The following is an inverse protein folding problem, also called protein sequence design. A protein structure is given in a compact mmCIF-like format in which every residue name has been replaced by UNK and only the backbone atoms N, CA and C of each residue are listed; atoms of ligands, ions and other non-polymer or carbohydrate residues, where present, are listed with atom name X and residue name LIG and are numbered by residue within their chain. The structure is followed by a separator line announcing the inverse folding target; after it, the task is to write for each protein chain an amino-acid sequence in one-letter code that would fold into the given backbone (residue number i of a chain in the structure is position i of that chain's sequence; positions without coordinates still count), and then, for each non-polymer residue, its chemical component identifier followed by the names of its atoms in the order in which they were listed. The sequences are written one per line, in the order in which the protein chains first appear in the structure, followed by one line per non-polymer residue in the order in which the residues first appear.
data_IF_669658037545
#
_entry.id   IF_669658037545
#
_cell.length_a   1.000
_cell.length_b   1.000
_cell.length_c   1.000
_cell.angle_alpha   90.00
_cell.angle_beta   90.00
_cell.angle_gamma   90.00
#
_symmetry.space_group_name_H-M   'P 1'
#
loop_
_entity.id
_entity.type
_entity.pdbx_description
1 polymer ?
#
# COMPACT_ATOMS: atom_id res chain seq x y z
N UNK A 1 20.93 12.74 4.34
CA UNK A 1 19.83 12.80 4.24
C UNK A 1 19.24 11.51 2.92
N UNK A 2 20.17 11.08 2.22
CA UNK A 2 19.24 10.09 0.92
C UNK A 2 18.59 8.62 1.91
N UNK A 3 19.47 8.42 2.89
CA UNK A 3 19.51 6.97 3.61
C UNK A 3 18.03 6.52 4.78
N UNK A 4 17.62 8.35 4.92
CA UNK A 4 16.27 8.30 5.35
C UNK A 4 15.12 8.44 4.26
N UNK A 5 15.59 8.70 3.36
CA UNK A 5 13.85 8.62 2.38
C UNK A 5 14.10 7.31 1.93
N UNK A 6 15.10 6.51 1.95
CA UNK A 6 15.08 5.32 0.93
C UNK A 6 14.56 4.28 2.02
N UNK A 7 15.17 4.69 3.23
CA UNK A 7 14.26 3.91 4.33
C UNK A 7 12.71 3.92 4.68
N UNK A 8 12.16 5.27 4.06
CA UNK A 8 10.81 5.37 4.07
C UNK A 8 10.19 5.03 3.72
N UNK A 9 10.86 4.61 1.94
CA UNK A 9 10.13 4.05 0.44
C UNK A 9 10.30 2.43 0.79
N UNK A 10 11.16 1.76 1.94
CA UNK A 10 10.94 0.70 1.82
C UNK A 10 9.89 0.53 3.58
N UNK A 11 9.38 1.25 3.98
CA UNK A 11 8.82 1.20 5.12
C UNK A 11 7.13 0.80 4.47
N UNK A 12 7.11 2.05 4.12
CA UNK A 12 5.45 2.14 3.22
C UNK A 12 5.43 1.04 2.30
N UNK A 13 6.43 0.58 1.64
CA UNK A 13 6.15 -0.63 0.56
C UNK A 13 6.00 -2.14 1.47
N UNK A 14 6.71 -1.90 2.58
CA UNK A 14 6.29 -2.98 3.27
C UNK A 14 4.59 -3.26 4.17
N UNK A 15 4.07 -1.61 4.42
CA UNK A 15 2.78 -1.63 5.00
C UNK A 15 1.99 -1.96 3.63
N UNK A 16 1.96 -1.25 2.48
CA UNK A 16 1.21 -1.13 1.42
C UNK A 16 0.97 -2.83 1.02
N UNK A 17 2.09 -3.62 1.34
CA UNK A 17 2.28 -5.44 0.81
C UNK A 17 1.52 -6.20 2.31
N UNK A 18 1.56 -5.35 3.37
CA UNK A 18 0.41 -6.43 4.41
C UNK A 18 -0.75 -5.51 4.11
N UNK A 19 -0.84 -4.35 3.92
CA UNK A 19 -2.46 -4.02 3.87
C UNK A 19 -3.68 -4.56 2.77
N UNK A 20 -2.73 -4.94 1.77
CA UNK A 20 -3.15 -5.37 0.36
C UNK A 20 -3.38 -7.06 0.53
N UNK A 21 -2.51 -7.81 1.33
CA UNK A 21 -2.94 -9.12 2.10
C UNK A 21 -4.07 -9.32 2.92
N UNK A 22 -4.62 -8.22 3.67
CA UNK A 22 -5.40 -8.13 4.62
C UNK A 22 -7.01 -8.01 3.81
N UNK A 23 -6.81 -7.15 2.73
CA UNK A 23 -8.06 -6.69 1.47
C UNK A 23 -8.41 -7.17 0.76
N UNK A 24 -7.39 -8.23 0.20
CA UNK A 24 -7.50 -9.17 -1.34
C UNK A 24 -7.40 -10.54 -0.24
N UNK A 25 -7.13 -10.87 0.83
CA UNK A 25 -7.13 -11.93 1.77
C UNK A 25 -7.41 -13.57 0.63
N UNK A 26 -9.06 -13.17 0.27
CA UNK A 26 -9.40 -13.97 -0.27
C UNK A 26 -10.06 -14.02 -1.88
N UNK A 27 -9.02 -12.74 -2.47
CA UNK A 27 -9.06 -12.83 -4.03
C UNK A 27 -7.08 -12.79 -4.63
N UNK A 28 -6.97 -14.37 -4.66
CA UNK A 28 -5.39 -14.07 -5.36
C UNK A 28 -4.78 -13.13 -6.25
N UNK A 29 -5.79 -13.18 -7.37
CA UNK A 29 -6.00 -12.87 -8.65
C UNK A 29 -5.76 -11.09 -8.30
N UNK A 30 -6.04 -10.49 -7.34
CA UNK A 30 -6.20 -9.17 -7.00
C UNK A 30 -4.77 -9.42 -6.33
N UNK A 31 -4.53 -10.24 -5.65
CA UNK A 31 -3.04 -10.48 -4.77
C UNK A 31 -2.28 -10.11 -5.86
N UNK A 32 -2.04 -10.74 -7.17
CA UNK A 32 -1.26 -11.00 -7.59
C UNK A 32 -0.96 -9.64 -9.08
N UNK A 33 -1.92 -9.17 -9.38
CA UNK A 33 -1.74 -7.86 -9.97
C UNK A 33 -1.64 -6.64 -9.10
N UNK A 34 -2.10 -6.74 -7.88
CA UNK A 34 -1.57 -5.74 -7.01
C UNK A 34 -0.04 -5.24 -6.62
N UNK A 35 0.29 -6.74 -6.31
CA UNK A 35 1.93 -7.24 -6.08
C UNK A 35 2.68 -6.31 -7.47
N UNK A 36 2.16 -6.69 -8.73
CA UNK A 36 3.01 -6.47 -10.23
C UNK A 36 2.72 -4.95 -10.30
N UNK A 37 1.56 -4.31 -9.61
CA UNK A 37 1.87 -2.52 -10.26
C UNK A 37 2.14 -1.78 -8.86
N UNK A 38 2.80 -2.79 -7.36
CA UNK A 38 3.33 -2.00 -6.85
C UNK A 38 4.74 -2.45 -7.47
N UNK A 39 5.32 -3.08 -7.70
CA UNK A 39 7.15 -3.56 -7.79
C UNK A 39 6.78 -2.81 -9.50
N UNK A 40 6.82 -2.93 -10.23
CA UNK A 40 6.72 -1.88 -11.24
C UNK A 40 6.50 -0.71 -10.85
N UNK A 41 5.72 0.36 -10.18
CA UNK A 41 6.17 1.31 -9.98
C UNK A 41 7.30 1.77 -9.11
N UNK A 42 7.61 1.03 -8.22
CA UNK A 42 8.44 1.08 -7.57
C UNK A 42 9.87 0.53 -8.34
N UNK A 43 9.84 -0.18 -9.04
CA UNK A 43 10.86 -0.41 -10.28
C UNK A 43 11.25 0.78 -10.78
N UNK A 44 10.33 1.75 -11.82
CA UNK A 44 10.22 2.74 -12.47
C UNK A 44 10.75 3.94 -11.59
N UNK A 45 10.46 4.06 -10.22
CA UNK A 45 10.69 4.88 -9.25
C UNK A 45 12.59 4.53 -8.58
N UNK A 46 13.13 3.27 -9.05
CA UNK A 46 14.31 3.34 -8.92
C UNK A 46 15.70 4.16 -9.37
N UNK A 47 15.20 4.59 -10.39
CA UNK A 47 16.29 5.40 -11.00
C UNK A 47 15.86 7.06 -10.49
N UNK A 48 14.80 7.00 -9.57
CA UNK A 48 14.42 8.56 -9.60
C UNK A 48 15.64 8.80 -8.18
N UNK A 49 16.31 10.13 -8.85
CA UNK A 49 17.52 10.54 -7.50
C UNK A 49 16.83 11.94 -7.25
N UNK A 50 16.27 12.52 -7.66
CA UNK A 50 15.04 13.87 -7.12
C UNK A 50 14.45 13.12 -5.66
N UNK A 51 14.93 14.05 -4.60
CA UNK A 51 14.30 13.97 -3.02
C UNK A 51 13.24 14.42 -3.34
N UNK A 52 12.68 15.50 -3.71
CA UNK A 52 11.20 15.95 -4.13
C UNK A 52 10.25 14.58 -4.89
N UNK A 53 10.56 14.32 -5.44
CA UNK A 53 9.72 13.23 -6.40
C UNK A 53 9.68 12.29 -5.47
N UNK A 54 10.75 11.93 -4.59
CA UNK A 54 10.92 10.33 -3.84
C UNK A 54 9.81 10.82 -3.04
N UNK A 55 9.70 12.27 -2.27
CA UNK A 55 8.81 12.63 -1.15
C UNK A 55 7.61 12.71 -1.57
N UNK A 56 6.84 12.98 -2.92
CA UNK A 56 5.85 12.89 -3.39
C UNK A 56 5.41 11.23 -3.39
N UNK A 57 6.23 10.73 -4.33
CA UNK A 57 6.05 9.09 -4.14
C UNK A 57 5.77 8.87 -3.28
N UNK A 58 6.12 9.01 -1.49
CA UNK A 58 6.49 8.31 -0.61
C UNK A 58 4.62 8.94 -0.85
N UNK A 59 4.70 10.19 -0.22
CA UNK A 59 3.07 10.39 -0.31
C UNK A 59 1.91 10.17 -0.84
N UNK A 60 2.17 10.01 -2.10
CA UNK A 60 1.06 9.02 -2.45
C UNK A 60 1.20 7.79 -2.27
N UNK A 61 2.00 6.74 -2.06
CA UNK A 61 2.09 5.69 -1.86
C UNK A 61 1.73 5.48 -0.28
N UNK A 62 1.53 6.25 0.65
CA UNK A 62 0.95 6.35 2.08
C UNK A 62 -0.76 6.65 1.91
N UNK A 63 -1.25 7.43 1.01
CA UNK A 63 -2.78 7.65 0.80
C UNK A 63 -2.73 6.32 0.06
N UNK A 64 -2.56 6.12 -0.80
CA UNK A 64 -3.00 5.07 -0.99
C UNK A 64 -2.98 3.22 -0.21
N UNK A 65 -2.13 3.35 1.17
CA UNK A 65 -2.26 2.19 1.97
C UNK A 65 -3.77 3.09 2.49
N UNK A 66 -3.50 4.13 3.59
CA UNK A 66 -4.29 4.82 4.16
C UNK A 66 -6.15 4.52 3.37
N UNK A 67 -5.74 4.68 1.83
CA UNK A 67 -7.23 4.03 1.31
C UNK A 67 -8.01 2.73 1.18
N UNK A 68 -6.60 1.97 1.10
CA UNK A 68 -6.99 0.55 0.82
C UNK A 68 -7.51 0.14 2.04
N UNK A 69 -6.37 0.63 3.82
CA UNK A 69 -6.94 0.09 4.92
C UNK A 69 -8.19 0.59 5.84
N UNK A 70 -8.77 2.05 5.30
CA UNK A 70 -9.97 2.56 5.46
C UNK A 70 -11.54 1.23 4.64
N UNK A 71 -10.96 0.75 3.36
CA UNK A 71 -11.92 0.12 3.00
C UNK A 71 -11.99 -0.58 3.33
N UNK A 72 -10.82 -1.85 3.98
CA UNK A 72 -10.47 -3.33 4.83
C UNK A 72 -11.73 -2.94 6.54
N UNK A 73 -11.13 -1.65 6.71
CA UNK A 73 -12.03 -1.57 8.21
C UNK A 73 -13.09 -1.53 7.92
N UNK A 74 -13.54 -0.34 6.92
CA UNK A 74 -15.10 -0.94 6.78
C UNK A 74 -15.92 -2.12 6.12
N UNK A 75 -15.18 -2.73 5.35
CA UNK A 75 -15.41 -4.34 4.96
C UNK A 75 -15.82 -5.44 6.19
N UNK A 76 -14.24 -5.48 7.38
CA UNK A 76 -14.47 -6.04 8.10
C UNK A 76 -15.94 -5.56 9.72
N UNK A 77 -15.98 -4.37 9.47
CA UNK A 77 -16.60 -3.55 10.58
C UNK A 77 -18.62 -3.93 9.67
N UNK A 78 -18.87 -4.34 8.20
CA UNK A 78 -19.60 -4.33 8.04
C UNK A 78 -20.33 -6.09 8.13
N UNK A 79 -18.85 -7.04 7.86
CA UNK A 79 -18.84 -8.58 8.26
C UNK A 79 -19.33 -8.35 9.42
N UNK A 80 -18.60 -8.07 10.80
CA UNK A 80 -19.06 -8.10 11.91
C UNK A 80 -20.24 -7.71 12.47
N UNK A 81 -21.19 -7.32 11.60
CA UNK A 81 -22.63 -6.34 11.89
C UNK A 81 -23.23 -7.54 11.76
N UNK A 82 -23.38 -8.51 12.22
CA UNK A 82 -24.68 -9.57 12.52
C UNK A 82 -24.84 -8.60 13.70
N UNK A 83 -25.69 -7.98 13.75
CA UNK A 83 -27.31 -7.40 14.81
C UNK A 83 -27.94 -8.70 14.39
N UNK A 84 -28.07 -9.73 15.22
CA UNK A 84 -29.24 -10.13 15.80
C UNK A 84 -29.75 -9.59 16.67
N UNK A 85 -31.15 -9.06 16.27
CA UNK A 85 -32.65 -8.94 17.35
C UNK A 85 -32.94 -7.61 16.30
#
# INVERSE_FOLDING_TARGET
MGDNLRREVLNIFKRLHRTRMKTFQDDDFALQVIRNKINEEYKKCKTVSNPAAIQELNKFAEEVEHELRTTVIQAVEKESGTFES
#
